data_IF_895933701966
#
_entry.id   IF_895933701966
#
_cell.length_a   1.000
_cell.length_b   1.000
_cell.length_c   1.000
_cell.angle_alpha   90.00
_cell.angle_beta   90.00
_cell.angle_gamma   90.00
#
_symmetry.space_group_name_H-M   'P 1'
#
loop_
_entity.id
_entity.type
_entity.pdbx_description
1 polymer ?
#
# COMPACT_ATOMS: atom_id res chain seq x y z
N UNK A 1 -21.29 -0.13 -4.24
CA UNK A 1 -20.86 -1.28 -5.14
C UNK A 1 -19.74 -1.82 -4.12
N UNK A 2 -20.46 -2.82 -3.69
CA UNK A 2 -19.69 -4.05 -3.02
C UNK A 2 -18.84 -5.08 -3.97
N UNK A 3 -17.48 -5.56 -4.18
CA UNK A 3 -16.59 -5.76 -4.35
C UNK A 3 -16.60 -7.31 -3.83
N UNK A 4 -16.54 -8.03 -4.54
CA UNK A 4 -15.85 -9.61 -4.39
C UNK A 4 -14.38 -9.35 -4.16
N UNK A 5 -13.86 -9.93 -2.80
CA UNK A 5 -11.85 -9.84 -2.84
C UNK A 5 -11.32 -10.22 -3.50
N UNK A 6 -11.62 -11.15 -4.66
CA UNK A 6 -10.71 -11.61 -6.32
C UNK A 6 -10.34 -10.38 -6.93
N UNK A 7 -11.21 -8.77 -6.74
CA UNK A 7 -10.99 -7.57 -7.11
C UNK A 7 -10.53 -6.43 -6.76
N UNK A 8 -10.13 -6.62 -5.49
CA UNK A 8 -9.38 -5.22 -4.89
C UNK A 8 -8.62 -4.88 -5.49
N UNK A 9 -8.82 -3.87 -5.60
CA UNK A 9 -8.07 -2.55 -6.52
C UNK A 9 -7.65 -1.20 -6.00
N UNK A 10 -6.51 -1.02 -6.24
CA UNK A 10 -5.90 0.03 -5.71
C UNK A 10 -6.84 1.27 -5.80
N UNK A 11 -7.16 2.27 -6.02
CA UNK A 11 -8.00 3.36 -5.76
C UNK A 11 -6.84 4.82 -6.27
N UNK A 12 -7.28 5.42 -7.07
CA UNK A 12 -6.87 7.04 -7.10
C UNK A 12 -6.67 7.73 -5.62
N UNK A 13 -8.16 7.36 -4.64
CA UNK A 13 -7.96 8.08 -3.14
C UNK A 13 -7.17 7.41 -2.57
N UNK A 14 -6.97 6.06 -2.18
CA UNK A 14 -6.28 5.72 -1.72
C UNK A 14 -4.33 5.33 -1.85
N UNK A 15 -3.96 6.05 -3.52
CA UNK A 15 -3.20 6.43 -3.81
C UNK A 15 -2.72 7.47 -3.13
N UNK A 16 -3.41 8.71 -2.77
CA UNK A 16 -2.94 9.79 -2.77
C UNK A 16 -3.39 9.44 -1.31
N UNK A 17 -3.86 9.32 -0.42
CA UNK A 17 -3.75 9.13 0.82
C UNK A 17 -2.55 8.72 1.26
N UNK A 18 -2.29 7.34 0.41
CA UNK A 18 -0.84 6.81 1.24
C UNK A 18 0.40 7.77 0.78
N UNK A 19 0.27 8.70 -0.22
CA UNK A 19 1.00 9.44 -0.41
C UNK A 19 1.14 10.71 0.33
N UNK A 20 0.02 11.42 1.34
CA UNK A 20 -0.12 12.18 2.04
C UNK A 20 0.55 11.36 3.56
N UNK A 21 0.38 10.16 3.82
CA UNK A 21 0.97 10.14 4.96
C UNK A 21 2.91 9.59 4.36
N UNK A 22 3.31 9.20 3.78
CA UNK A 22 4.17 9.40 3.70
C UNK A 22 5.20 10.33 3.98
N UNK A 23 4.65 11.38 2.76
CA UNK A 23 5.47 12.66 2.49
C UNK A 23 6.78 12.61 1.44
N UNK A 24 6.48 13.79 0.58
CA UNK A 24 7.78 13.48 -0.43
C UNK A 24 8.90 14.17 -0.39
N UNK A 25 10.02 13.18 -0.76
CA UNK A 25 11.43 13.63 -0.91
C UNK A 25 12.03 13.35 -2.84
N UNK A 26 12.05 14.90 -2.87
CA UNK A 26 12.81 14.43 -4.24
C UNK A 26 14.25 14.28 -4.76
N UNK A 27 15.09 13.88 -3.75
CA UNK A 27 16.29 13.22 -3.90
C UNK A 27 16.85 12.19 -2.92
N UNK A 28 17.33 11.05 -3.11
CA UNK A 28 17.35 9.65 -2.16
C UNK A 28 18.17 10.36 -0.98
N UNK A 29 17.64 9.77 0.16
CA UNK A 29 18.39 9.58 1.42
C UNK A 29 18.70 8.22 2.02
N UNK A 30 19.75 8.36 2.85
CA UNK A 30 19.74 7.31 3.88
C UNK A 30 18.44 6.97 4.98
N UNK A 31 17.73 5.82 4.83
CA UNK A 31 16.77 5.69 6.12
C UNK A 31 17.24 5.67 7.27
N UNK A 32 18.49 5.41 7.96
CA UNK A 32 18.55 5.40 9.16
C UNK A 32 19.16 3.96 9.10
N UNK A 33 19.01 3.01 8.83
CA UNK A 33 19.33 1.39 8.32
C UNK A 33 20.55 1.49 7.12
N UNK A 34 20.89 2.38 6.20
CA UNK A 34 21.77 2.05 4.83
C UNK A 34 21.05 1.66 4.15
N UNK A 35 19.66 1.90 4.00
CA UNK A 35 19.07 1.87 2.57
C UNK A 35 18.67 2.97 1.86
N UNK A 36 19.13 3.57 0.91
CA UNK A 36 18.61 4.74 0.11
C UNK A 36 17.32 4.50 -0.21
N UNK A 37 16.21 5.79 0.18
CA UNK A 37 15.13 6.20 0.00
C UNK A 37 14.71 7.00 -1.06
N UNK A 38 13.87 7.51 -1.82
CA UNK A 38 13.22 8.59 -2.43
C UNK A 38 11.63 8.42 -2.85
N UNK A 39 11.40 9.82 -2.79
CA UNK A 39 9.62 9.63 -3.26
C UNK A 39 9.04 9.73 -2.27
N UNK A 40 7.62 8.79 -2.31
CA UNK A 40 6.97 9.08 -1.18
C UNK A 40 7.50 7.46 -0.90
N UNK A 41 8.35 6.94 -0.19
CA UNK A 41 9.40 5.83 0.57
C UNK A 41 9.49 4.65 -0.46
N UNK A 42 10.07 4.67 -1.58
CA UNK A 42 10.27 3.49 -2.87
C UNK A 42 12.17 3.53 -2.09
N UNK A 43 12.49 2.23 -2.09
CA UNK A 43 13.83 1.95 -1.97
C UNK A 43 14.00 1.08 -3.01
N UNK A 44 13.42 0.66 -4.18
CA UNK A 44 13.49 -0.59 -5.57
C UNK A 44 14.45 0.53 -6.62
N UNK A 45 15.87 0.26 -6.51
CA UNK A 45 16.64 0.61 -7.34
C UNK A 45 16.99 1.93 -7.18
N UNK A 46 17.13 2.43 -6.08
CA UNK A 46 17.35 4.02 -5.45
C UNK A 46 19.25 3.92 -5.11
N UNK A 47 19.39 4.65 -6.04
CA UNK A 47 21.24 5.07 -5.74
C UNK A 47 21.59 6.56 -4.75
N UNK A 48 22.08 6.50 -4.41
CA UNK A 48 22.60 7.81 -3.20
C UNK A 48 23.02 9.23 -4.51
N UNK A 49 22.19 10.26 -4.38
CA UNK A 49 22.16 11.37 -5.28
C UNK A 49 21.27 10.77 -6.31
N UNK A 50 20.30 9.84 -6.37
CA UNK A 50 19.00 10.39 -7.30
C UNK A 50 18.27 10.84 -7.18
N UNK A 51 17.54 11.60 -7.84
CA UNK A 51 16.31 12.57 -8.07
C UNK A 51 15.40 11.93 -8.59
N UNK A 52 14.29 12.55 -8.26
CA UNK A 52 12.81 12.53 -8.66
C UNK A 52 11.80 13.23 -9.18
N UNK A 53 11.22 13.95 -9.70
CA UNK A 53 9.44 14.72 -8.86
C UNK A 53 8.40 14.16 -8.84
N UNK A 54 7.22 14.73 -8.19
CA UNK A 54 6.33 14.34 -7.74
C UNK A 54 5.59 13.31 -8.56
N UNK A 55 5.48 13.66 -9.81
CA UNK A 55 4.73 12.75 -10.60
C UNK A 55 5.32 11.22 -10.84
N UNK A 56 6.70 11.35 -11.25
CA UNK A 56 7.48 10.06 -11.22
C UNK A 56 7.35 9.40 -9.88
N UNK A 57 7.32 9.95 -8.60
CA UNK A 57 7.11 9.34 -7.41
C UNK A 57 5.97 8.60 -7.24
N UNK A 58 4.60 9.37 -7.23
CA UNK A 58 3.38 8.32 -7.31
C UNK A 58 3.13 7.30 -8.22
N UNK A 59 3.98 7.26 -9.05
CA UNK A 59 4.51 6.25 -10.39
C UNK A 59 4.55 5.90 -9.57
N UNK A 60 6.07 5.18 -8.75
CA UNK A 60 6.59 4.57 -7.86
C UNK A 60 5.86 3.79 -6.96
N UNK A 61 4.98 4.96 -6.06
CA UNK A 61 3.93 4.49 -5.00
C UNK A 61 2.94 3.91 -5.84
N UNK A 62 2.73 3.99 -6.63
CA UNK A 62 1.09 3.09 -7.49
C UNK A 62 2.03 1.19 -7.96
N UNK A 63 3.30 1.67 -7.88
CA UNK A 63 3.85 0.13 -8.30
C UNK A 63 3.64 -0.32 -6.85
N UNK A 64 4.13 0.15 -6.24
CA UNK A 64 4.83 -0.58 -4.70
C UNK A 64 3.51 -0.65 -4.15
N UNK A 65 2.07 -0.03 -3.88
CA UNK A 65 0.89 -0.12 -3.10
C UNK A 65 0.06 -1.37 -4.03
N UNK A 66 -0.06 -1.38 -5.42
CA UNK A 66 -0.49 -2.13 -6.20
C UNK A 66 0.24 -3.74 -6.17
N UNK A 67 1.63 -3.90 -5.22
CA UNK A 67 2.04 -5.51 -5.32
C UNK A 67 1.95 -5.62 -3.84
N UNK A 68 1.61 -4.45 -2.71
CA UNK A 68 0.54 -4.77 -1.45
C UNK A 68 -0.52 -4.98 -1.74
N UNK A 69 -1.04 -4.55 -2.49
CA UNK A 69 -2.76 -5.31 -2.95
C UNK A 69 -2.62 -6.09 -3.19
N UNK A 70 -2.20 -6.81 -4.11
CA UNK A 70 -1.84 -8.00 -4.62
C UNK A 70 -1.67 -9.10 -3.56
N UNK A 71 -1.15 -8.59 -3.11
CA UNK A 71 -0.26 -9.71 -1.96
C UNK A 71 -1.38 -10.03 -1.14
N UNK A 72 -2.24 -9.15 -0.22
CA UNK A 72 -3.33 -9.19 0.65
C UNK A 72 -4.51 -9.56 -0.15
N UNK A 73 -4.50 -9.26 -1.26
CA UNK A 73 -5.79 -10.32 -1.49
C UNK A 73 -6.18 -11.55 -1.52
N UNK A 74 -5.28 -12.43 -1.43
CA UNK A 74 -5.21 -13.92 -1.32
C UNK A 74 -5.57 -14.18 0.09
N UNK A 75 -5.08 -13.36 1.39
CA UNK A 75 -5.54 -13.17 2.44
C UNK A 75 -6.71 -12.52 2.70
N UNK A 76 -7.17 -12.24 2.16
CA UNK A 76 -8.42 -11.60 2.46
C UNK A 76 -9.70 -12.75 1.78
N UNK A 77 -9.24 -12.88 1.02
CA UNK A 77 -10.04 -13.84 0.04
C UNK A 77 -11.25 -13.40 -0.80
N UNK A 78 -12.55 -14.26 -0.28
CA UNK A 78 -13.57 -13.81 -1.12
C UNK A 78 -14.72 -12.99 -0.28
N UNK A 79 -14.26 -12.16 0.74
CA UNK A 79 -14.96 -11.70 1.73
C UNK A 79 -15.70 -9.80 0.69
N UNK A 80 -17.16 -10.01 0.75
CA UNK A 80 -17.56 -8.57 -0.04
C UNK A 80 -17.01 -7.21 0.85
N UNK A 81 -16.40 -6.51 0.01
CA UNK A 81 -15.98 -5.19 0.26
C UNK A 81 -16.37 -4.03 -0.35
N UNK A 82 -17.07 -2.99 0.56
CA UNK A 82 -17.15 -1.37 -0.12
C UNK A 82 -15.48 -1.22 -0.95
N UNK A 83 -15.84 -0.55 -1.71
CA UNK A 83 -14.72 0.36 -2.10
C UNK A 83 -13.42 1.11 -0.89
N UNK A 84 -13.91 1.60 -0.19
CA UNK A 84 -13.44 2.52 0.71
C UNK A 84 -12.86 1.16 2.04
N UNK A 85 -13.34 0.23 2.30
CA UNK A 85 -12.80 -0.15 2.82
C UNK A 85 -11.41 -1.32 2.37
N UNK A 86 -11.58 -1.53 0.91
CA UNK A 86 -10.22 -2.50 0.53
C UNK A 86 -9.56 -1.17 0.66
N UNK A 87 -9.62 0.04 0.07
CA UNK A 87 -8.41 1.48 0.05
C UNK A 87 -7.96 1.33 1.63
N UNK A 88 -9.13 1.28 2.70
CA UNK A 88 -8.28 1.32 3.86
C UNK A 88 -7.34 0.18 4.31
N UNK A 89 -7.75 -0.75 4.28
CA UNK A 89 -7.05 -2.15 4.25
C UNK A 89 -5.60 -2.07 3.43
N UNK A 90 -5.51 -1.32 2.03
CA UNK A 90 -4.68 -1.61 0.94
C UNK A 90 -3.88 -0.63 2.12
N UNK A 91 -3.81 0.94 2.45
CA UNK A 91 -3.36 2.10 3.17
C UNK A 91 -2.55 1.42 4.12
N UNK A 92 -3.71 0.12 5.28
CA UNK A 92 -2.87 -0.51 6.44
C UNK A 92 -1.63 -1.32 6.05
N UNK A 93 -2.19 -2.05 5.18
CA UNK A 93 -1.01 -3.34 4.87
C UNK A 93 0.62 -2.78 3.97
N UNK A 94 -0.19 -1.48 3.36
CA UNK A 94 1.53 -0.40 2.68
C UNK A 94 2.11 -0.20 4.41
N UNK A 95 1.47 0.23 5.29
CA UNK A 95 2.42 1.07 6.35
C UNK A 95 2.72 -0.65 7.36
N UNK A 96 2.11 -1.57 7.32
CA UNK A 96 3.01 -2.66 8.33
C UNK A 96 3.26 -3.66 7.47
N UNK A 97 3.23 -3.85 6.44
CA UNK A 97 3.75 -4.96 5.24
C UNK A 97 2.38 -5.80 5.18
N UNK A 98 2.54 -6.67 4.00
CA UNK A 98 1.31 -7.87 3.73
C UNK A 98 1.18 -8.57 4.79
N UNK A 99 2.47 -9.64 5.31
CA UNK A 99 2.81 -10.49 5.95
C UNK A 99 2.23 -10.29 7.11
N UNK A 100 2.40 -8.81 7.74
CA UNK A 100 2.14 -8.51 8.99
C UNK A 100 0.29 -8.29 8.95
N UNK A 101 -0.33 -7.86 7.98
CA UNK A 101 -1.57 -7.57 7.87
C UNK A 101 -2.44 -8.66 7.83
N UNK A 102 -1.85 -9.81 7.48
CA UNK A 102 -2.38 -11.03 6.74
C UNK A 102 -2.49 -11.81 7.73
N UNK A 103 -1.81 -11.92 8.87
CA UNK A 103 -0.99 -12.34 10.33
C UNK A 103 -2.40 -11.82 11.18
N UNK A 104 -2.89 -10.55 10.85
CA UNK A 104 -3.63 -9.66 11.99
C UNK A 104 -4.78 -10.47 12.39
N UNK A 105 -5.48 -9.98 13.79
CA UNK A 105 -6.60 -9.80 14.22
C UNK A 105 -7.90 -9.22 13.05
N UNK A 106 -7.36 -8.27 12.55
CA UNK A 106 -8.25 -7.51 11.83
C UNK A 106 -8.67 -8.69 10.84
N UNK A 107 -7.48 -9.36 10.07
CA UNK A 107 -8.03 -10.62 8.75
C UNK A 107 -9.20 -11.67 9.60
N UNK A 108 -8.80 -11.90 10.66
CA UNK A 108 -9.41 -12.73 11.35
C UNK A 108 -10.70 -12.49 11.73
N UNK A 109 -11.14 -11.60 12.27
CA UNK A 109 -12.24 -10.83 12.36
C UNK A 109 -13.13 -10.92 10.97
N UNK A 110 -12.57 -10.37 9.83
CA UNK A 110 -13.08 -9.94 8.51
C UNK A 110 -13.70 -11.19 8.10
N UNK A 111 -12.86 -12.31 8.34
CA UNK A 111 -13.23 -13.96 8.03
C UNK A 111 -14.42 -14.68 8.34
N UNK A 112 -14.71 -14.04 9.80
CA UNK A 112 -15.75 -14.58 11.25
C UNK A 112 -16.69 -13.95 10.65
N UNK A 113 -16.67 -12.51 10.84
CA UNK A 113 -17.70 -11.27 10.92
C UNK A 113 -17.43 -10.50 9.33
N UNK A 114 -17.95 -10.98 8.38
CA UNK A 114 -18.18 -9.83 7.29
C UNK A 114 -18.60 -8.35 7.49
N UNK A 115 -18.22 -7.66 6.78
CA UNK A 115 -18.45 -6.21 7.27
C UNK A 115 -20.45 -5.97 6.43
N UNK A 116 -20.86 -5.29 7.41
CA UNK A 116 -22.49 -5.08 7.25
C UNK A 116 -22.67 -4.60 5.91
#
# INVERSE_FOLDING_TARGET
MRVRSSLIGLSAAALVMIASFEGYRGTSYDDGVGVQTIGFGTTQRVKPGSKTDPVRALGFLYRDANEITEQISACIGDVPLHQHEADAFVSMAYNIGASAFCKSALVKKLKRDSPD
#
